data_IF_375926839719
#
_entry.id   IF_375926839719
#
_cell.length_a   1.000
_cell.length_b   1.000
_cell.length_c   1.000
_cell.angle_alpha   90.00
_cell.angle_beta   90.00
_cell.angle_gamma   90.00
#
_symmetry.space_group_name_H-M   'P 1'
#
loop_
_entity.id
_entity.type
_entity.pdbx_description
1 polymer ?
#
# COMPACT_ATOMS: atom_id res chain seq x y z
N UNK A 1 -21.38 7.44 16.93
CA UNK A 1 -20.03 6.80 16.38
C UNK A 1 -20.04 7.35 15.35
N UNK A 2 -18.56 8.32 15.06
CA UNK A 2 -18.39 8.82 13.59
C UNK A 2 -18.13 7.99 13.05
N UNK A 3 -18.45 7.42 11.68
CA UNK A 3 -17.88 6.20 10.68
C UNK A 3 -16.44 7.79 10.61
N UNK A 4 -15.33 7.14 11.32
CA UNK A 4 -13.92 7.22 10.32
C UNK A 4 -13.83 7.06 9.22
N UNK A 5 -13.99 8.31 8.38
CA UNK A 5 -13.51 8.31 6.66
C UNK A 5 -12.69 7.69 6.25
N UNK A 6 -12.79 6.11 6.27
CA UNK A 6 -11.36 5.96 6.12
C UNK A 6 -11.05 5.99 4.70
N UNK A 7 -10.02 6.13 4.78
CA UNK A 7 -9.69 6.76 3.35
C UNK A 7 -8.46 5.95 2.78
N UNK A 8 -9.26 5.67 1.61
CA UNK A 8 -8.16 4.43 0.26
C UNK A 8 -7.64 5.67 -0.43
N UNK A 9 -6.02 5.65 -0.79
CA UNK A 9 -5.68 6.50 -1.64
C UNK A 9 -6.12 6.04 -2.87
N UNK A 10 -6.04 6.69 -4.40
CA UNK A 10 -6.09 5.97 -5.23
C UNK A 10 -4.75 6.47 -6.58
N UNK A 11 -4.47 7.48 -5.95
CA UNK A 11 -3.53 8.61 -6.57
C UNK A 11 -1.93 7.47 -6.57
N UNK A 12 -2.16 7.26 -7.88
CA UNK A 12 -0.70 6.31 -8.57
C UNK A 12 0.44 7.59 -8.83
N UNK A 13 1.61 7.90 -8.31
CA UNK A 13 2.83 9.15 -9.43
C UNK A 13 3.79 8.53 -9.60
N UNK A 14 4.65 9.21 -10.17
CA UNK A 14 6.24 8.70 -10.30
C UNK A 14 7.15 8.74 -9.05
N UNK A 15 8.37 7.84 -8.84
CA UNK A 15 9.26 8.36 -8.10
C UNK A 15 9.75 9.54 -7.40
N UNK A 16 10.12 10.18 -9.08
CA UNK A 16 10.30 11.82 -8.98
C UNK A 16 9.85 12.74 -8.22
N UNK A 17 8.48 12.38 -8.42
CA UNK A 17 7.44 13.33 -7.80
C UNK A 17 7.30 13.41 -6.07
N UNK A 18 8.14 11.97 -5.78
CA UNK A 18 8.24 11.72 -4.00
C UNK A 18 9.37 12.52 -3.68
N UNK A 19 9.63 14.12 -3.42
CA UNK A 19 10.71 14.78 -2.76
C UNK A 19 9.73 15.94 -2.17
N UNK A 20 10.63 16.61 -1.19
CA UNK A 20 10.17 17.61 -0.39
C UNK A 20 9.93 18.86 -0.80
N UNK A 21 8.61 19.43 -0.81
CA UNK A 21 7.70 20.94 -1.73
C UNK A 21 7.32 20.00 -2.75
N UNK A 22 7.31 18.98 -2.98
CA UNK A 22 5.79 18.81 -4.28
C UNK A 22 4.62 18.57 -3.59
N UNK A 23 3.79 19.29 -3.99
CA UNK A 23 2.31 19.16 -4.00
C UNK A 23 1.65 18.62 -4.52
N UNK A 24 0.87 17.36 -3.97
CA UNK A 24 0.50 16.27 -4.65
C UNK A 24 -1.06 16.54 -4.18
N UNK A 25 -1.91 16.08 -5.63
CA UNK A 25 -3.35 15.67 -5.32
C UNK A 25 -3.59 14.39 -4.97
N UNK A 26 -4.05 13.98 -4.15
CA UNK A 26 -4.20 12.70 -3.22
C UNK A 26 -5.80 12.51 -3.36
N UNK A 27 -5.95 11.93 -4.13
CA UNK A 27 -8.06 11.06 -4.83
C UNK A 27 -8.31 9.84 -3.42
N UNK A 28 -9.05 9.99 -2.85
CA UNK A 28 -9.40 8.97 -2.22
C UNK A 28 -10.48 7.95 -3.06
N UNK A 29 -10.87 7.07 -2.98
CA UNK A 29 -11.81 6.33 -2.85
C UNK A 29 -13.39 6.79 -2.18
N UNK A 30 -14.12 6.69 -3.03
CA UNK A 30 -15.57 7.11 -2.17
C UNK A 30 -16.45 5.84 -2.07
N UNK A 31 -17.49 5.68 -0.83
CA UNK A 31 -18.50 5.05 -0.31
C UNK A 31 -19.47 4.56 -1.67
N UNK A 32 -19.55 3.75 -1.76
CA UNK A 32 -19.23 2.22 -1.10
C UNK A 32 -17.62 1.52 -1.56
N UNK A 33 -16.94 2.10 -2.65
CA UNK A 33 -15.96 1.53 -3.55
C UNK A 33 -14.68 1.73 -2.98
N UNK A 34 -15.02 2.07 -1.44
CA UNK A 34 -13.75 1.81 -0.33
C UNK A 34 -13.05 0.49 -0.48
N UNK A 35 -12.21 0.15 -1.38
CA UNK A 35 -11.66 -0.96 -1.43
C UNK A 35 -9.90 -0.70 -1.95
N UNK A 36 -9.40 -1.55 -1.79
CA UNK A 36 -7.29 -1.15 -2.20
C UNK A 36 -7.91 -1.31 -4.13
N UNK A 37 -7.48 -0.40 -4.47
CA UNK A 37 -7.44 -0.14 -6.33
C UNK A 37 -7.54 -1.56 -7.08
N UNK A 38 -5.96 -2.19 -6.53
CA UNK A 38 -5.83 -3.22 -7.41
C UNK A 38 -6.63 -4.58 -7.09
N UNK A 39 -7.45 -4.27 -6.10
CA UNK A 39 -8.50 -5.58 -5.87
C UNK A 39 -9.53 -5.41 -7.02
N UNK A 40 -9.75 -3.62 -6.68
CA UNK A 40 -11.25 -3.01 -7.71
C UNK A 40 -10.60 -3.36 -9.14
N UNK A 41 -9.38 -3.22 -10.09
CA UNK A 41 -9.40 -4.22 -11.28
C UNK A 41 -9.84 -5.66 -11.25
N UNK A 42 -9.39 -6.06 -10.47
CA UNK A 42 -9.64 -7.66 -10.90
C UNK A 42 -10.88 -7.75 -10.03
N UNK A 43 -11.99 -6.99 -9.26
CA UNK A 43 -13.44 -7.01 -9.54
C UNK A 43 -14.06 -6.71 -10.81
N UNK A 44 -13.61 -5.94 -11.62
CA UNK A 44 -13.85 -5.75 -13.12
C UNK A 44 -13.57 -6.70 -13.79
N UNK A 45 -12.11 -7.42 -13.83
CA UNK A 45 -12.36 -8.69 -14.69
C UNK A 45 -13.08 -9.77 -14.44
N UNK A 46 -13.29 -10.07 -13.51
CA UNK A 46 -14.68 -10.89 -12.95
C UNK A 46 -15.92 -11.09 -13.22
N UNK A 47 -16.07 -9.75 -14.03
CA UNK A 47 -17.42 -9.31 -14.72
C UNK A 47 -18.87 -10.04 -14.24
N UNK A 48 -19.14 -9.81 -12.90
CA UNK A 48 -20.26 -10.40 -12.27
C UNK A 48 -20.88 -9.41 -11.82
N UNK A 49 -21.28 -8.40 -12.92
CA UNK A 49 -22.05 -6.78 -12.50
C UNK A 49 -23.46 -7.07 -12.07
N UNK A 50 -24.13 -8.21 -11.52
CA UNK A 50 -25.15 -8.43 -10.68
C UNK A 50 -24.80 -9.11 -8.90
N UNK A 51 -23.61 -8.91 -8.77
CA UNK A 51 -23.49 -8.58 -7.18
C UNK A 51 -22.97 -7.75 -6.35
N UNK A 52 -23.91 -7.08 -5.37
CA UNK A 52 -23.33 -6.29 -4.36
C UNK A 52 -22.08 -6.42 -3.79
N UNK A 53 -21.17 -7.91 -3.93
CA UNK A 53 -19.82 -7.86 -3.32
C UNK A 53 -19.36 -9.10 -4.06
N UNK A 54 -17.95 -9.17 -3.61
CA UNK A 54 -17.26 -10.50 -3.73
C UNK A 54 -17.16 -11.10 -2.43
N UNK A 55 -16.81 -12.48 -3.19
CA UNK A 55 -16.69 -13.87 -1.45
C UNK A 55 -15.35 -13.91 -1.59
N UNK A 56 -15.24 -14.66 -0.45
CA UNK A 56 -13.70 -14.49 0.16
C UNK A 56 -13.12 -15.18 -1.10
N UNK A 57 -13.50 -16.36 -1.68
CA UNK A 57 -12.83 -16.86 -2.34
C UNK A 57 -12.42 -16.51 -3.38
N UNK A 58 -13.57 -15.76 -4.04
CA UNK A 58 -13.33 -15.15 -5.46
C UNK A 58 -11.68 -14.12 -5.37
N UNK A 59 -12.21 -13.35 -4.08
CA UNK A 59 -10.31 -12.71 -4.16
C UNK A 59 -9.29 -13.26 -3.87
N UNK A 60 -9.48 -14.06 -2.64
CA UNK A 60 -8.44 -14.70 -1.97
C UNK A 60 -7.70 -15.88 -2.65
N UNK A 61 -9.08 -16.57 -2.97
CA UNK A 61 -8.45 -18.08 -3.30
C UNK A 61 -8.07 -17.88 -4.89
N UNK A 62 -9.09 -17.78 -5.53
CA UNK A 62 -9.16 -18.02 -7.46
C UNK A 62 -8.63 -17.04 -8.36
N UNK A 63 -8.40 -15.42 -7.39
CA UNK A 63 -6.82 -14.34 -8.35
C UNK A 63 -6.01 -15.22 -7.98
N UNK A 64 -4.84 -15.22 -8.71
CA UNK A 64 -3.57 -15.77 -9.02
C UNK A 64 -3.12 -14.68 -8.02
N UNK A 65 -1.57 -14.24 -7.95
CA UNK A 65 -0.39 -13.44 -7.90
C UNK A 65 -0.23 -13.12 -9.31
N UNK A 66 -0.14 -12.09 -8.93
CA UNK A 66 1.12 -11.32 -10.13
C UNK A 66 2.24 -11.67 -10.03
N UNK A 67 3.27 -12.11 -11.89
CA UNK A 67 4.68 -11.82 -11.59
C UNK A 67 5.10 -11.30 -10.07
N UNK A 68 5.81 -11.86 -9.45
CA UNK A 68 6.87 -11.25 -8.32
C UNK A 68 5.87 -10.87 -7.00
N UNK A 69 4.67 -11.15 -7.10
CA UNK A 69 4.11 -10.88 -6.24
C UNK A 69 3.87 -12.66 -5.46
N UNK A 70 4.07 -12.44 -3.79
CA UNK A 70 3.65 -13.32 -2.87
C UNK A 70 1.97 -12.80 -1.98
N UNK A 71 1.12 -13.58 -2.15
CA UNK A 71 -0.07 -12.96 -1.28
C UNK A 71 -0.60 -14.05 -0.40
N UNK A 72 -1.37 -13.60 0.34
CA UNK A 72 -2.26 -14.18 1.68
C UNK A 72 -3.42 -13.51 2.36
N UNK A 73 -4.40 -14.32 2.51
CA UNK A 73 -5.57 -13.91 2.64
C UNK A 73 -5.73 -13.86 4.44
N UNK A 74 -5.45 -13.10 5.38
CA UNK A 74 -5.55 -13.32 6.60
C UNK A 74 -6.65 -13.05 7.62
N UNK A 75 -7.32 -13.72 8.15
CA UNK A 75 -8.67 -13.85 8.75
C UNK A 75 -8.44 -13.57 10.20
N UNK A 76 -7.06 -12.90 11.07
CA UNK A 76 -6.79 -12.93 12.38
C UNK A 76 -5.72 -11.73 11.80
N UNK A 77 -5.44 -11.22 13.37
CA UNK A 77 -3.93 -11.09 13.56
C UNK A 77 -3.04 -11.52 13.80
N UNK A 78 -2.86 -12.96 14.43
CA UNK A 78 -1.83 -13.77 14.21
C UNK A 78 -1.22 -14.25 13.21
N UNK A 79 -2.28 -14.38 12.16
CA UNK A 79 -1.93 -14.39 10.87
C UNK A 79 -1.46 -13.62 10.03
N UNK A 80 -2.12 -11.88 10.33
CA UNK A 80 -1.68 -11.06 9.08
C UNK A 80 -0.21 -11.31 10.08
N UNK A 81 0.07 -11.29 10.98
CA UNK A 81 1.69 -11.65 11.61
C UNK A 81 2.72 -12.28 11.34
N UNK A 82 1.95 -13.16 11.23
CA UNK A 82 2.57 -14.68 10.76
C UNK A 82 3.33 -14.48 9.24
N UNK A 83 2.57 -13.95 8.13
CA UNK A 83 2.56 -13.36 6.95
C UNK A 83 3.84 -12.86 6.87
N UNK A 84 3.76 -11.27 7.43
CA UNK A 84 4.70 -10.80 7.35
C UNK A 84 5.87 -10.98 8.27
N UNK A 85 6.55 -11.62 9.15
CA UNK A 85 7.63 -12.36 9.61
C UNK A 85 7.90 -13.86 8.61
N UNK A 86 7.07 -14.42 7.89
CA UNK A 86 7.55 -15.23 6.92
C UNK A 86 8.20 -14.74 5.31
N UNK A 87 7.89 -13.52 5.55
CA UNK A 87 8.45 -12.67 4.35
C UNK A 87 10.08 -11.71 4.79
N UNK A 88 9.19 -11.12 6.10
CA UNK A 88 10.49 -10.26 6.45
C UNK A 88 11.91 -10.68 7.79
N UNK A 89 11.18 -11.49 8.28
CA UNK A 89 12.08 -12.13 9.32
C UNK A 89 11.18 -11.66 10.51
N UNK A 90 11.70 -11.96 12.28
CA UNK A 90 11.07 -11.87 13.46
C UNK A 90 11.29 -10.36 13.88
N UNK A 91 12.67 -9.55 13.48
CA UNK A 91 12.97 -8.65 13.57
C UNK A 91 12.12 -7.06 12.56
N UNK A 92 10.55 -7.13 12.54
CA UNK A 92 9.86 -6.22 12.00
C UNK A 92 9.85 -4.97 12.92
N UNK A 93 9.05 -4.14 12.03
CA UNK A 93 8.37 -3.08 12.48
C UNK A 93 7.00 -2.49 11.96
N UNK A 94 6.05 -2.35 12.43
CA UNK A 94 4.33 -2.21 11.89
C UNK A 94 4.17 -0.68 11.91
N UNK A 95 3.50 -0.03 10.67
CA UNK A 95 3.77 0.80 10.68
C UNK A 95 2.04 1.41 9.77
N UNK A 96 1.38 2.69 10.13
CA UNK A 96 0.31 3.08 9.78
C UNK A 96 0.20 4.20 8.48
N UNK A 97 -0.51 4.59 7.86
CA UNK A 97 -0.60 5.98 7.18
C UNK A 97 -2.13 6.84 8.07
N UNK A 98 -1.72 7.80 8.38
CA UNK A 98 -2.50 9.13 8.08
C UNK A 98 -3.25 9.88 7.37
N UNK A 99 -4.51 10.60 6.86
CA UNK A 99 -4.80 11.43 6.22
C UNK A 99 -5.81 12.36 7.00
N UNK A 100 -5.74 13.60 6.55
CA UNK A 100 -6.53 14.68 7.10
C UNK A 100 -7.93 14.73 6.18
N UNK A 101 -9.13 14.68 6.98
CA UNK A 101 -10.63 14.35 6.52
C UNK A 101 -10.85 15.52 5.11
N UNK A 102 -11.64 15.12 4.31
CA UNK A 102 -11.93 16.08 3.32
C UNK A 102 -10.86 17.05 2.51
N UNK A 103 -9.63 16.60 3.16
CA UNK A 103 -8.70 17.09 2.11
C UNK A 103 -7.94 16.40 1.20
N UNK A 104 -7.59 16.87 0.08
CA UNK A 104 -6.88 15.88 -1.16
C UNK A 104 -5.60 16.80 -1.82
N UNK A 105 -4.93 17.74 -0.91
CA UNK A 105 -3.70 18.41 -1.56
C UNK A 105 -2.94 18.18 -0.35
N UNK A 106 -1.98 17.66 -0.80
CA UNK A 106 -0.83 17.62 0.55
C UNK A 106 0.34 17.89 -0.03
N UNK A 107 1.56 18.74 0.74
CA UNK A 107 2.78 18.87 0.47
C UNK A 107 3.71 17.77 1.33
N UNK A 108 4.61 17.66 0.12
CA UNK A 108 5.97 16.61 0.94
C UNK A 108 6.44 17.44 2.17
N UNK A 109 6.89 17.06 3.18
CA UNK A 109 7.97 17.86 3.87
C UNK A 109 8.93 17.03 3.90
N UNK A 110 8.90 15.80 3.89
CA UNK A 110 10.10 14.84 3.92
C UNK A 110 10.04 13.86 3.29
N UNK A 111 10.94 12.63 3.34
CA UNK A 111 10.92 11.37 2.04
C UNK A 111 11.89 10.60 3.41
N UNK A 112 11.22 9.86 3.78
CA UNK A 112 12.38 8.73 4.65
C UNK A 112 11.87 7.45 4.07
N UNK A 113 13.46 6.53 3.64
CA UNK A 113 13.29 5.34 2.95
C UNK A 113 13.43 4.61 4.05
N UNK A 114 12.39 3.50 4.40
CA UNK A 114 12.13 2.41 5.24
C UNK A 114 12.85 0.99 4.81
N UNK A 115 13.57 1.05 3.50
CA UNK A 115 13.78 -0.33 3.41
C UNK A 115 13.43 -0.52 2.14
N UNK A 116 14.09 -1.68 1.19
CA UNK A 116 13.56 -2.14 0.15
C UNK A 116 12.63 -3.23 0.02
N UNK A 117 12.20 -3.57 1.27
CA UNK A 117 11.68 -4.84 2.00
C UNK A 117 9.96 -4.55 2.49
N UNK A 118 8.85 -4.84 1.81
CA UNK A 118 7.79 -4.35 2.45
C UNK A 118 7.07 -5.58 2.51
N UNK A 119 5.59 -5.60 3.66
CA UNK A 119 4.49 -6.37 3.43
C UNK A 119 3.46 -5.21 3.54
N UNK A 120 2.46 -5.39 2.36
CA UNK A 120 1.09 -4.58 2.71
C UNK A 120 0.32 -5.15 3.24
N UNK A 121 -0.69 -5.33 4.35
CA UNK A 121 -2.03 -5.77 4.69
C UNK A 121 -2.98 -5.11 4.30
N UNK A 122 -3.90 -4.84 3.38
CA UNK A 122 -4.82 -4.04 3.29
C UNK A 122 -6.19 -5.08 3.58
N UNK A 123 -7.05 -4.10 4.67
CA UNK A 123 -8.42 -4.67 5.37
C UNK A 123 -9.13 -4.35 4.33
N UNK A 124 -9.89 -5.62 3.26
CA UNK A 124 -11.04 -6.12 2.75
C UNK A 124 -12.37 -5.46 3.06
N UNK A 125 -12.86 -4.99 2.60
CA UNK A 125 -14.88 -4.53 2.90
C UNK A 125 -15.44 -5.67 3.06
N UNK A 126 -14.87 -6.99 3.63
CA UNK A 126 -15.86 -7.86 4.74
C UNK A 126 -16.88 -7.62 5.74
N UNK A 127 -18.00 -8.00 5.97
CA UNK A 127 -18.10 -7.94 7.08
C UNK A 127 -17.58 -8.11 8.12
N UNK A 128 -16.42 -9.19 8.33
CA UNK A 128 -15.68 -9.82 9.01
C UNK A 128 -14.26 -8.93 8.95
N UNK A 129 -13.62 -8.92 9.46
CA UNK A 129 -12.10 -8.90 9.40
C UNK A 129 -11.12 -9.56 8.49
N UNK A 130 -10.84 -9.24 7.06
CA UNK A 130 -9.99 -9.79 6.11
C UNK A 130 -9.05 -8.62 5.73
N UNK A 131 -7.90 -9.47 5.84
CA UNK A 131 -6.54 -8.71 5.03
C UNK A 131 -6.16 -9.34 4.12
N UNK A 132 -6.26 -8.79 3.13
CA UNK A 132 -5.19 -8.84 2.07
C UNK A 132 -3.67 -8.49 2.22
N UNK A 133 -2.69 -9.73 2.55
CA UNK A 133 -1.51 -9.78 2.30
C UNK A 133 -0.78 -9.42 1.36
N UNK A 134 0.42 -8.76 0.83
CA UNK A 134 1.13 -9.37 0.05
C UNK A 134 2.74 -8.41 -0.23
N UNK A 135 3.25 -9.27 -0.48
CA UNK A 135 4.87 -8.64 -0.64
C UNK A 135 4.95 -8.69 -1.98
N UNK A 136 5.63 -7.49 -2.91
CA UNK A 136 6.12 -7.46 -4.01
C UNK A 136 7.54 -7.12 -4.54
N UNK A 137 8.21 -7.76 -5.33
CA UNK A 137 9.71 -7.89 -5.64
C UNK A 137 9.99 -6.47 -6.19
N UNK A 138 11.38 -5.86 -5.44
CA UNK A 138 12.17 -4.81 -5.71
C UNK A 138 10.52 -3.81 -5.59
N UNK A 139 10.47 -3.54 -4.20
CA UNK A 139 9.53 -2.84 -3.69
C UNK A 139 10.42 -1.63 -2.79
N UNK A 140 10.23 -0.36 -2.65
CA UNK A 140 10.97 0.55 -1.75
C UNK A 140 9.76 0.76 -0.81
N UNK A 141 9.88 0.83 -0.02
CA UNK A 141 8.72 1.72 1.21
C UNK A 141 9.61 3.13 2.20
N UNK A 142 8.29 4.14 1.79
CA UNK A 142 8.94 5.26 2.22
C UNK A 142 7.64 5.88 3.71
N UNK A 143 8.26 6.66 4.13
CA UNK A 143 7.71 7.01 5.10
C UNK A 143 7.54 8.74 4.79
N UNK A 144 6.59 9.40 4.42
CA UNK A 144 6.75 10.71 4.16
C UNK A 144 5.88 11.61 4.73
N UNK A 145 6.55 12.38 5.77
CA UNK A 145 5.68 13.91 6.54
C UNK A 145 4.63 14.50 5.50
N UNK A 146 3.92 14.71 5.53
CA UNK A 146 2.60 16.00 4.72
C UNK A 146 2.02 17.10 5.08
N UNK A 147 1.98 17.82 5.29
CA UNK A 147 1.12 19.49 5.04
C UNK A 147 -0.28 18.73 4.46
N UNK A 148 -1.16 18.80 4.95
CA UNK A 148 -2.77 19.21 4.28
C UNK A 148 -3.00 20.61 3.59
N UNK A 149 -3.80 20.97 2.93
CA UNK A 149 -4.21 22.24 2.47
C UNK A 149 -4.32 22.82 3.74
N UNK A 150 -4.87 22.85 5.00
CA UNK A 150 -5.19 23.30 6.03
C UNK A 150 -4.47 23.60 7.02
N UNK A 151 -2.99 23.18 6.55
CA UNK A 151 -2.03 23.29 7.53
C UNK A 151 -1.30 22.57 8.26
N UNK A 152 -2.76 21.32 8.21
CA UNK A 152 -2.45 20.23 9.62
C UNK A 152 -1.14 19.57 9.01
N UNK A 153 -0.37 18.95 9.58
CA UNK A 153 0.76 18.33 9.67
C UNK A 153 0.30 16.68 9.99
N UNK A 154 0.42 15.87 8.94
CA UNK A 154 0.58 14.24 9.39
C UNK A 154 1.32 13.04 8.42
N UNK A 155 1.35 12.03 8.42
CA UNK A 155 2.50 11.10 7.89
C UNK A 155 1.85 10.35 6.98
N UNK A 156 1.81 9.80 5.83
CA UNK A 156 1.79 8.66 4.86
C UNK A 156 2.96 7.60 4.40
N UNK A 157 2.41 6.31 4.30
CA UNK A 157 3.40 5.24 3.87
C UNK A 157 3.18 5.78 2.33
N UNK A 158 4.40 5.90 1.41
CA UNK A 158 4.38 5.22 0.51
C UNK A 158 5.27 4.24 -0.24
N UNK A 159 4.86 3.30 -1.17
CA UNK A 159 5.10 2.17 -1.72
C UNK A 159 5.75 2.41 -2.82
N UNK A 160 6.48 2.32 -3.65
CA UNK A 160 7.14 2.27 -5.45
C UNK A 160 7.77 0.98 -4.97
N UNK A 161 7.29 0.14 -6.69
CA UNK A 161 7.46 -0.76 -7.33
C UNK A 161 8.58 0.00 -8.36
N UNK A 162 9.65 -1.05 -8.24
CA UNK A 162 10.23 -0.41 -9.37
C UNK A 162 10.43 -1.20 -10.14
N UNK A 163 10.02 -2.32 -10.50
CA UNK A 163 9.61 -3.45 -11.94
C UNK A 163 8.12 -3.19 -11.89
N UNK A 164 7.74 -2.87 -12.75
CA UNK A 164 6.20 -3.02 -12.92
C UNK A 164 5.79 -3.86 -14.00
N UNK A 165 6.48 -4.96 -14.63
CA UNK A 165 6.42 -5.49 -15.58
C UNK A 165 5.29 -6.97 -15.42
N UNK A 166 5.15 -7.21 -14.14
CA UNK A 166 3.82 -8.11 -13.78
C UNK A 166 2.47 -7.36 -13.70
N UNK A 167 2.48 -6.03 -13.80
CA UNK A 167 1.51 -5.40 -13.14
C UNK A 167 0.23 -5.88 -14.27
N UNK A 168 -1.01 -5.56 -14.15
CA UNK A 168 -2.09 -5.10 -15.23
C UNK A 168 -2.25 -4.08 -15.86
N UNK A 169 -1.77 -4.34 -17.72
CA UNK A 169 -1.65 -3.52 -18.92
C UNK A 169 -2.77 -2.17 -18.52
N UNK A 170 -3.89 -2.48 -18.53
CA UNK A 170 -5.17 -1.70 -19.21
C UNK A 170 -5.47 -0.83 -17.43
N UNK A 171 -5.06 -1.39 -16.05
CA UNK A 171 -4.46 -0.57 -15.06
C UNK A 171 -4.04 0.54 -15.33
N UNK A 172 -2.28 -0.45 -15.63
CA UNK A 172 -1.64 0.78 -15.74
C UNK A 172 -1.38 2.08 -16.39
N UNK A 173 -1.90 1.76 -17.68
CA UNK A 173 -1.96 2.44 -18.44
C UNK A 173 -3.33 3.39 -18.73
N UNK A 174 -4.43 3.08 -17.84
CA UNK A 174 -5.59 4.07 -17.53
C UNK A 174 -4.93 4.86 -16.28
N UNK A 175 -3.94 5.00 -15.88
CA UNK A 175 -3.72 5.81 -14.37
C UNK A 175 -2.32 6.54 -14.81
N UNK A 176 -1.98 5.78 -14.96
CA UNK A 176 -0.23 7.00 -15.23
C UNK A 176 0.64 6.27 -16.87
N UNK A 177 -0.83 5.80 -18.07
CA UNK A 177 -0.21 6.56 -19.36
C UNK A 177 0.81 5.76 -19.87
N UNK A 178 1.24 4.66 -19.14
CA UNK A 178 2.66 3.79 -19.34
C UNK A 178 2.15 2.34 -19.49
N UNK A 179 3.16 1.50 -20.17
CA UNK A 179 2.89 0.29 -20.38
C UNK A 179 3.87 -0.47 -19.10
N UNK A 180 3.45 -1.87 -18.81
CA UNK A 180 4.48 -2.52 -17.66
C UNK A 180 5.95 -2.47 -17.76
N UNK A 181 6.57 -2.55 -17.00
CA UNK A 181 8.02 -2.83 -16.89
C UNK A 181 8.58 -1.52 -17.56
N UNK A 182 7.98 -0.24 -18.05
CA UNK A 182 9.01 1.15 -18.37
C UNK A 182 9.02 1.89 -17.07
N UNK A 183 8.60 2.14 -16.51
CA UNK A 183 8.82 3.42 -14.99
C UNK A 183 8.22 3.02 -13.69
N UNK A 184 9.31 3.13 -12.54
CA UNK A 184 8.62 2.82 -11.13
C UNK A 184 7.80 3.63 -10.86
N UNK A 185 6.69 2.95 -10.48
CA UNK A 185 5.28 3.23 -10.27
C UNK A 185 5.25 3.27 -8.29
N UNK A 186 4.67 4.37 -7.82
CA UNK A 186 4.72 4.85 -6.33
C UNK A 186 2.87 4.79 -6.52
N UNK A 187 2.63 4.37 -5.19
CA UNK A 187 1.17 4.93 -4.09
C UNK A 187 1.42 4.92 -2.73
N UNK A 188 0.44 5.88 -2.36
CA UNK A 188 0.17 5.94 -1.17
C UNK A 188 -0.35 4.61 -0.46
N UNK A 189 -0.18 4.51 1.03
CA UNK A 189 -1.41 3.74 1.62
C UNK A 189 -2.03 4.19 2.01
N UNK A 190 -3.33 3.74 2.41
CA UNK A 190 -4.08 4.15 3.07
C UNK A 190 -4.44 3.64 4.86
N UNK A 191 -5.57 4.28 5.05
CA UNK A 191 -5.56 4.13 6.73
C UNK A 191 -6.18 2.68 7.41
N UNK A 192 -6.55 2.24 6.44
CA UNK A 192 -7.03 0.49 6.41
C UNK A 192 -5.84 -0.10 6.27
N UNK A 193 -4.85 -0.03 5.17
CA UNK A 193 -3.31 -0.35 5.08
C UNK A 193 -2.75 -0.75 6.42
N UNK A 194 -1.99 -1.80 6.61
CA UNK A 194 -0.81 -1.69 7.24
C UNK A 194 0.73 -2.36 7.03
N UNK A 195 1.97 -1.36 6.86
CA UNK A 195 2.79 -2.00 6.57
C UNK A 195 3.66 -2.64 7.64
N UNK A 196 4.57 -3.38 7.38
CA UNK A 196 5.63 -4.16 8.10
C UNK A 196 7.07 -3.84 7.46
N UNK A 197 7.89 -3.20 7.82
CA UNK A 197 9.44 -3.06 7.34
C UNK A 197 10.44 -3.74 7.94
N UNK A 198 11.16 -4.16 7.62
CA UNK A 198 12.48 -4.73 9.14
C UNK A 198 13.03 -3.57 9.41
N UNK A 199 13.12 -4.23 11.07
CA UNK A 199 13.27 -2.87 11.62
C UNK A 199 14.82 -2.38 11.38
N UNK A 200 15.43 -1.66 10.75
CA UNK A 200 17.11 -1.32 10.47
C UNK A 200 17.80 -0.77 11.60
N UNK A 201 16.94 -0.11 12.72
CA UNK A 201 17.61 0.47 13.67
C UNK A 201 18.25 -0.56 14.48
N UNK A 202 18.34 -1.66 14.48
CA UNK A 202 18.76 -2.91 15.16
C UNK A 202 20.38 -3.48 14.01
N UNK A 203 20.57 -3.04 12.69
CA UNK A 203 21.16 -3.27 11.74
C UNK A 203 22.77 -2.60 12.30
N UNK A 204 22.17 -1.22 12.36
CA UNK A 204 23.33 -0.86 12.60
C UNK A 204 23.77 -0.71 14.11
N UNK A 205 23.35 -1.29 15.08
CA UNK A 205 23.69 -1.34 16.70
C UNK A 205 24.53 -2.58 16.51
N UNK A 206 24.19 -3.56 15.74
CA UNK A 206 24.81 -5.02 15.23
C UNK A 206 26.30 -5.03 14.51
N UNK A 207 26.36 -4.08 13.40
CA UNK A 207 27.28 -4.28 12.82
C UNK A 207 28.70 -2.70 13.26
N UNK A 208 27.97 -1.81 13.96
CA UNK A 208 29.07 -1.17 15.09
C UNK A 208 29.67 -1.62 16.23
N UNK A 209 28.89 -2.91 16.98
CA UNK A 209 29.74 -3.89 17.61
C UNK A 209 30.55 -5.03 16.98
N UNK A 210 30.41 -5.45 15.65
CA UNK A 210 31.58 -5.80 14.69
C UNK A 210 33.13 -5.50 14.37
N UNK A 211 33.05 -3.86 14.45
CA UNK A 211 34.13 -3.24 14.69
C UNK A 211 34.66 -2.30 15.94
N UNK A 212 35.16 -3.78 16.66
CA UNK A 212 36.33 -3.38 17.54
C UNK A 212 37.21 -4.67 17.76
#
# INVERSE_FOLDING_TARGET
>A
MQIEETQYPKTFFYKEDLHPGKTMKVQFSKPPFQQPWGVGTWLKEIKDTTKEGYSFEELCIKKEAIEGEEKFCAKSLGTVIGFAISKLGKNIQVLSSSFVNKQDQYTVEGVQNLGDKAVMCHRLNFRTAVFYCHEVRETTAFMVPLVAGDGTKTQALAICHSNTSGMNHQMLHQLMGVDPGTNPVCHFLGSKAILWVPNLSVDTAYQTNIVA
#
